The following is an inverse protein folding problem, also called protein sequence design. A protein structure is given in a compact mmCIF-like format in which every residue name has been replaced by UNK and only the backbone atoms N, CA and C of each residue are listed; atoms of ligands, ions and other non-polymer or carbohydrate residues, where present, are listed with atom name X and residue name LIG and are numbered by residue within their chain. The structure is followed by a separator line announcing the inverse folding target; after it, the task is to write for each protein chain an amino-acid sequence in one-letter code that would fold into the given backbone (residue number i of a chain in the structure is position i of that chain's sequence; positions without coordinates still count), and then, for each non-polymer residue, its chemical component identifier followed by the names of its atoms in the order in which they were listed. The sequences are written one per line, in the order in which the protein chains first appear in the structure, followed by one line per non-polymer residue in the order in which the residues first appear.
data_IF_288796655417
#
_entry.id   IF_288796655417
#
_cell.length_a   1.000
_cell.length_b   1.000
_cell.length_c   1.000
_cell.angle_alpha   90.00
_cell.angle_beta   90.00
_cell.angle_gamma   90.00
#
_symmetry.space_group_name_H-M   'P 1'
#
loop_
_entity.id
_entity.type
_entity.pdbx_description
1 polymer ?
#
# COMPACT_ATOMS: atom_id res chain seq x y z
N UNK A 1 -27.82 3.79 -7.51
CA UNK A 1 -28.25 3.54 -6.13
C UNK A 1 -26.86 2.27 -6.51
N UNK A 2 -26.09 1.93 -6.76
CA UNK A 2 -25.38 0.70 -6.65
C UNK A 2 -23.83 1.38 -6.03
N UNK A 3 -23.29 2.47 -6.56
CA UNK A 3 -22.09 3.14 -6.36
C UNK A 3 -21.96 3.44 -4.40
N UNK A 4 -22.87 3.55 -4.47
CA UNK A 4 -23.04 4.19 -2.58
C UNK A 4 -22.99 2.81 -1.68
N UNK A 5 -23.19 1.96 -2.09
CA UNK A 5 -22.86 0.46 -1.17
C UNK A 5 -21.79 0.39 -1.28
N UNK A 6 -20.96 0.46 -2.10
CA UNK A 6 -19.21 -0.26 -1.89
C UNK A 6 -18.70 1.33 -1.20
N UNK A 7 -18.84 2.70 -1.20
CA UNK A 7 -18.59 3.16 -0.12
C UNK A 7 -18.57 3.03 1.09
N UNK A 8 -19.47 2.57 1.19
CA UNK A 8 -20.05 2.28 3.04
C UNK A 8 -19.41 0.53 3.74
N UNK A 9 -19.32 0.08 2.72
CA UNK A 9 -19.06 -1.28 3.27
C UNK A 9 -17.10 -1.50 3.23
N UNK A 10 -16.64 -0.45 2.52
CA UNK A 10 -14.97 0.18 2.60
C UNK A 10 -14.87 0.62 3.70
N UNK A 11 -15.34 1.78 4.55
CA UNK A 11 -15.45 1.88 5.58
C UNK A 11 -15.50 1.42 7.01
N UNK A 12 -16.30 0.40 6.67
CA UNK A 12 -16.94 -0.87 7.75
C UNK A 12 -15.14 -1.73 7.73
N UNK A 13 -15.11 -1.76 6.55
CA UNK A 13 -13.79 -3.35 6.62
C UNK A 13 -12.69 -2.00 7.19
N UNK A 14 -12.65 -1.03 6.82
CA UNK A 14 -11.38 -0.41 7.21
C UNK A 14 -11.00 -0.05 8.31
N UNK A 15 -12.37 0.27 9.17
CA UNK A 15 -12.84 0.92 10.70
C UNK A 15 -11.95 -0.91 11.53
N UNK A 16 -12.74 -1.57 10.80
CA UNK A 16 -12.40 -3.51 11.37
C UNK A 16 -10.87 -3.47 11.26
N UNK A 17 -10.31 -3.25 10.08
CA UNK A 17 -9.01 -3.45 9.98
C UNK A 17 -7.68 -2.77 11.18
N UNK A 18 -8.40 -1.50 11.07
CA UNK A 18 -7.65 -0.49 11.61
C UNK A 18 -7.95 -0.95 13.59
N UNK A 19 -9.57 -1.36 13.80
CA UNK A 19 -9.49 -2.06 15.06
C UNK A 19 -8.47 -3.17 15.56
N UNK A 20 -8.62 -4.47 14.69
CA UNK A 20 -7.77 -5.07 14.64
C UNK A 20 -6.30 -5.17 14.45
N UNK A 21 -5.74 -4.35 13.99
CA UNK A 21 -4.22 -3.64 14.23
C UNK A 21 -4.01 -2.98 15.77
N UNK A 22 -4.73 -2.79 15.84
CA UNK A 22 -4.32 -1.56 17.43
C UNK A 22 -3.76 -3.06 18.36
N UNK A 23 -3.80 -4.52 18.26
CA UNK A 23 -3.50 -5.64 18.93
C UNK A 23 -2.24 -5.70 18.66
N UNK A 24 -1.68 -4.90 17.95
CA UNK A 24 0.10 -4.68 17.61
C UNK A 24 0.32 -4.12 18.32
N UNK A 25 -0.29 -2.54 18.83
CA UNK A 25 0.01 -1.38 18.84
C UNK A 25 1.02 -1.52 20.70
N UNK A 26 2.15 -1.22 21.07
CA UNK A 26 2.86 -1.57 21.93
C UNK A 26 2.59 0.04 23.09
N UNK A 27 1.83 0.46 22.78
CA UNK A 27 1.21 1.95 23.59
C UNK A 27 -0.04 1.19 24.31
N UNK A 28 0.35 2.18 25.44
CA UNK A 28 -0.16 1.94 26.78
C UNK A 28 0.16 0.40 27.40
N UNK A 29 1.65 0.37 27.12
CA UNK A 29 1.95 -1.40 27.22
C UNK A 29 1.24 -2.56 26.74
N UNK A 30 1.02 -2.47 25.64
CA UNK A 30 -0.28 -2.89 24.79
C UNK A 30 -1.36 -3.90 25.50
N UNK A 31 -1.65 -2.75 26.17
CA UNK A 31 -3.54 -3.10 26.58
C UNK A 31 -4.08 -3.77 25.95
N UNK A 32 -3.99 -3.32 24.47
CA UNK A 32 -5.57 -4.34 23.11
C UNK A 32 -4.72 -5.31 23.23
N UNK A 33 -3.23 -5.56 23.20
CA UNK A 33 -2.68 -6.59 22.50
C UNK A 33 -3.72 -8.43 22.93
N UNK A 34 -4.37 -8.79 22.25
CA UNK A 34 -5.11 -9.86 21.88
C UNK A 34 -4.58 -11.07 20.85
N UNK A 35 -4.52 -12.02 21.04
CA UNK A 35 -3.96 -13.21 20.02
C UNK A 35 -5.09 -13.79 19.30
N UNK A 36 -6.51 -13.60 20.14
CA UNK A 36 -7.59 -13.95 19.08
C UNK A 36 -7.36 -12.59 17.87
N UNK A 37 -7.46 -11.60 18.10
CA UNK A 37 -7.89 -10.13 17.24
C UNK A 37 -6.97 -10.83 16.25
N UNK A 38 -5.40 -10.53 16.62
CA UNK A 38 -4.10 -10.84 15.48
C UNK A 38 -4.67 -11.86 14.51
N UNK A 39 -4.95 -13.19 14.96
CA UNK A 39 -5.36 -14.16 14.69
C UNK A 39 -6.59 -13.86 12.89
N UNK A 40 -7.61 -12.87 13.60
CA UNK A 40 -8.87 -12.88 13.10
C UNK A 40 -8.20 -11.69 11.78
N UNK A 41 -7.00 -11.20 12.19
CA UNK A 41 -6.70 -9.93 11.30
C UNK A 41 -5.72 -10.60 10.07
N UNK A 42 -5.21 -11.38 10.40
CA UNK A 42 -4.66 -12.68 9.46
C UNK A 42 -5.42 -13.22 8.43
N UNK A 43 -6.47 -13.61 9.14
CA UNK A 43 -7.51 -14.81 8.64
C UNK A 43 -8.46 -13.73 7.46
N UNK A 44 -8.98 -12.49 8.13
CA UNK A 44 -9.99 -11.43 7.24
C UNK A 44 -9.13 -10.83 6.33
N UNK A 45 -7.91 -9.85 6.56
CA UNK A 45 -7.42 -9.14 5.70
C UNK A 45 -6.08 -9.05 5.22
N UNK A 46 -5.54 -10.37 5.66
CA UNK A 46 -3.91 -11.01 5.06
C UNK A 46 -3.83 -11.96 4.60
N UNK A 47 -5.30 -12.65 4.56
CA UNK A 47 -5.38 -13.86 4.12
C UNK A 47 -4.41 -14.73 2.74
N UNK A 48 -4.31 -13.92 2.16
CA UNK A 48 -2.89 -14.17 0.63
C UNK A 48 -1.94 -14.19 1.39
N UNK A 49 -0.95 -13.30 1.91
CA UNK A 49 -0.27 -13.07 2.52
C UNK A 49 0.76 -14.30 3.30
N UNK A 50 -0.63 -15.13 4.04
CA UNK A 50 -0.10 -16.18 4.89
C UNK A 50 -0.81 -17.59 4.43
N UNK A 51 -0.24 -19.09 4.45
CA UNK A 51 -0.30 -19.99 3.94
C UNK A 51 -1.21 -20.66 5.05
N UNK A 52 -2.20 -21.31 4.98
CA UNK A 52 -2.88 -22.08 6.29
C UNK A 52 -1.83 -22.68 7.17
N UNK A 53 -0.75 -23.25 6.81
CA UNK A 53 0.39 -23.55 7.77
C UNK A 53 0.94 -22.39 8.51
N UNK A 54 1.20 -20.90 8.11
CA UNK A 54 1.84 -19.90 8.76
C UNK A 54 0.45 -19.62 9.45
N UNK A 55 -0.76 -19.38 9.07
CA UNK A 55 -1.66 -19.20 10.32
C UNK A 55 -1.66 -19.96 11.66
N UNK A 56 -1.40 -21.54 11.53
CA UNK A 56 -1.07 -22.13 12.74
C UNK A 56 -0.12 -21.31 13.34
N UNK A 57 0.83 -21.91 12.69
CA UNK A 57 2.14 -20.94 13.26
C UNK A 57 2.24 -20.01 14.32
N UNK A 58 1.65 -18.94 13.28
CA UNK A 58 1.49 -17.70 13.92
C UNK A 58 0.51 -17.90 15.61
N UNK A 59 -0.21 -18.26 15.38
CA UNK A 59 -1.03 -18.61 16.52
C UNK A 59 -0.14 -19.37 17.70
N UNK A 60 0.72 -19.96 18.03
CA UNK A 60 2.12 -20.69 18.44
C UNK A 60 3.06 -19.75 18.44
N UNK A 61 3.41 -18.67 17.68
CA UNK A 61 4.20 -17.50 17.93
C UNK A 61 3.78 -16.53 18.69
N UNK A 62 2.87 -16.18 18.59
CA UNK A 62 1.75 -15.31 19.24
C UNK A 62 1.76 -15.69 20.96
N UNK A 63 1.52 -16.87 21.43
CA UNK A 63 1.44 -17.57 22.49
C UNK A 63 3.01 -17.09 23.22
N UNK A 64 4.17 -17.36 22.63
CA UNK A 64 5.12 -17.10 23.28
C UNK A 64 5.94 -15.36 22.97
N UNK A 65 5.31 -14.75 22.13
CA UNK A 65 5.69 -13.79 21.87
C UNK A 65 5.20 -12.42 22.96
N UNK A 66 3.69 -13.11 23.39
CA UNK A 66 3.40 -12.46 24.89
C UNK A 66 4.05 -12.43 26.08
N UNK A 67 4.87 -13.07 26.11
CA UNK A 67 5.39 -13.81 27.22
C UNK A 67 7.03 -13.22 26.97
N UNK A 68 7.47 -13.39 25.47
CA UNK A 68 9.15 -12.90 25.57
C UNK A 68 9.18 -11.38 24.92
N UNK A 69 7.68 -10.72 24.70
CA UNK A 69 7.78 -8.89 23.58
C UNK A 69 7.10 -8.45 25.21
N UNK A 70 5.56 -9.08 24.95
CA UNK A 70 4.67 -7.80 25.48
C UNK A 70 4.58 -7.89 26.60
N UNK A 71 5.03 -8.76 27.62
CA UNK A 71 5.39 -8.59 29.68
C UNK A 71 6.49 -7.91 29.62
N UNK A 72 7.91 -8.31 28.48
CA UNK A 72 9.02 -7.81 28.83
C UNK A 72 9.45 -6.15 29.09
N UNK A 73 10.59 -6.17 30.09
CA UNK A 73 10.52 -5.00 30.85
C UNK A 73 11.50 -3.90 29.05
N UNK A 74 11.65 -4.55 28.53
CA UNK A 74 13.00 -3.98 27.55
C UNK A 74 11.47 -2.88 26.33
N UNK A 75 10.54 -3.82 26.63
CA UNK A 75 9.50 -3.25 25.11
C UNK A 75 8.19 -2.60 25.92
N UNK A 76 8.21 -2.36 27.25
CA UNK A 76 7.55 -1.05 28.35
C UNK A 76 7.65 0.40 27.78
N UNK A 77 8.24 0.61 26.91
CA UNK A 77 8.28 2.37 26.64
C UNK A 77 8.35 2.71 25.13
N UNK A 78 7.59 1.73 24.51
CA UNK A 78 7.47 1.75 23.27
C UNK A 78 5.64 2.72 22.66
N UNK A 79 5.84 3.40 22.04
CA UNK A 79 4.78 4.15 21.82
C UNK A 79 3.90 4.45 20.28
N UNK A 80 5.17 3.62 19.45
CA UNK A 80 5.00 3.10 17.96
C UNK A 80 4.87 1.67 17.95
N UNK A 81 4.10 1.35 16.63
CA UNK A 81 4.74 0.49 15.85
C UNK A 81 5.90 0.07 14.92
N UNK A 82 6.70 1.63 14.46
CA UNK A 82 7.88 1.43 14.15
C UNK A 82 8.27 1.38 15.16
N UNK A 83 8.90 1.73 16.33
CA UNK A 83 9.39 2.04 17.49
C UNK A 83 9.73 0.13 18.00
N UNK A 84 8.54 -0.55 17.63
CA UNK A 84 8.62 -1.79 17.75
C UNK A 84 9.13 -2.86 17.40
N UNK A 85 9.03 -2.77 15.68
CA UNK A 85 9.92 -3.07 15.00
C UNK A 85 11.63 -3.26 14.16
N UNK A 86 11.73 -1.89 14.94
CA UNK A 86 13.16 -0.90 15.16
C UNK A 86 13.89 -2.31 16.80
N UNK A 87 12.75 -2.37 17.83
CA UNK A 87 13.69 -2.70 18.68
C UNK A 87 13.48 -4.48 18.58
N UNK A 88 12.20 -4.89 17.85
CA UNK A 88 12.59 -6.24 17.55
C UNK A 88 13.51 -6.93 16.86
N UNK A 89 14.35 -6.07 15.66
CA UNK A 89 15.74 -6.12 14.64
C UNK A 89 16.57 -6.03 16.20
N UNK A 90 16.65 -5.08 16.91
CA UNK A 90 17.79 -4.76 17.29
C UNK A 90 18.41 -5.91 18.60
N UNK A 91 16.85 -6.64 19.06
CA UNK A 91 17.02 -7.24 19.63
C UNK A 91 17.47 -8.75 19.36
N UNK A 92 16.99 -8.90 17.55
CA UNK A 92 16.93 -10.31 17.25
C UNK A 92 16.15 -11.28 17.35
N UNK A 93 14.93 -10.33 18.16
CA UNK A 93 13.85 -11.13 18.34
C UNK A 93 12.56 -11.28 16.95
N UNK A 94 13.35 -10.33 15.62
CA UNK A 94 12.69 -10.09 14.54
C UNK A 94 12.81 -11.64 13.88
N UNK A 95 14.15 -12.82 14.45
CA UNK A 95 14.72 -13.87 13.29
C UNK A 95 13.80 -15.13 14.67
N UNK A 96 13.52 -14.77 15.59
CA UNK A 96 12.79 -15.88 16.61
C UNK A 96 11.09 -15.69 16.34
N UNK A 97 10.53 -13.93 16.09
CA UNK A 97 9.28 -14.14 15.71
C UNK A 97 8.78 -14.00 13.98
N UNK A 98 9.27 -14.50 13.18
CA UNK A 98 9.40 -14.42 11.52
C UNK A 98 7.89 -14.07 11.18
N UNK A 99 7.03 -14.45 11.42
CA UNK A 99 5.72 -14.05 11.24
C UNK A 99 4.78 -13.24 11.83
N UNK A 100 5.23 -13.22 12.91
CA UNK A 100 4.89 -11.26 14.03
C UNK A 100 5.69 -10.46 13.51
N UNK A 101 7.05 -10.50 13.60
CA UNK A 101 7.66 -9.23 12.09
C UNK A 101 7.41 -9.15 10.96
N UNK A 102 6.87 -10.00 10.17
CA UNK A 102 6.28 -9.92 9.00
C UNK A 102 4.76 -9.14 9.01
N UNK A 103 4.15 -9.37 9.41
CA UNK A 103 2.35 -9.33 10.24
C UNK A 103 2.79 -7.48 10.59
N UNK A 104 3.74 -7.11 11.58
CA UNK A 104 3.97 -5.73 11.99
C UNK A 104 4.01 -4.64 10.63
N UNK A 105 5.29 -5.26 9.74
CA UNK A 105 5.54 -4.80 8.62
C UNK A 105 4.20 -4.56 7.69
N UNK A 106 3.49 -5.83 7.15
CA UNK A 106 2.45 -5.75 6.64
C UNK A 106 1.74 -4.36 6.81
N UNK A 107 1.12 -4.64 8.38
CA UNK A 107 0.37 -3.35 9.18
C UNK A 107 0.95 -1.70 8.88
N UNK A 108 2.65 -1.43 9.20
CA UNK A 108 3.07 -0.76 9.09
C UNK A 108 3.25 0.10 7.03
N UNK A 109 3.26 -1.27 6.19
CA UNK A 109 2.65 -0.24 5.13
C UNK A 109 1.61 0.02 4.32
N UNK A 110 0.49 -0.70 5.25
CA UNK A 110 -1.08 -0.17 4.76
C UNK A 110 -1.31 0.94 5.14
N UNK A 111 -1.13 2.13 6.06
CA UNK A 111 -1.44 3.68 6.11
C UNK A 111 -0.69 4.12 5.34
N UNK A 112 0.51 3.85 4.34
CA UNK A 112 1.16 4.28 3.21
C UNK A 112 0.27 3.73 2.21
N UNK A 113 0.06 3.17 1.47
CA UNK A 113 -1.01 2.64 0.62
C UNK A 113 -2.07 3.30 1.03
N UNK A 114 -3.15 3.21 1.95
CA UNK A 114 -4.14 3.82 1.89
C UNK A 114 -3.92 5.44 1.55
N UNK A 115 -2.97 5.97 2.41
CA UNK A 115 -3.15 7.40 1.95
C UNK A 115 -2.77 7.66 0.71
N UNK A 116 -2.00 6.61 0.18
CA UNK A 116 -2.05 6.94 -1.34
C UNK A 116 -2.93 7.18 -2.38
N UNK A 117 -3.33 5.72 -2.09
CA UNK A 117 -4.76 5.44 -3.05
C UNK A 117 -5.76 6.52 -2.70
N UNK A 118 -6.03 6.69 -1.62
CA UNK A 118 -7.04 7.69 -1.38
C UNK A 118 -6.56 9.19 -2.19
N UNK A 119 -4.85 9.93 -1.89
CA UNK A 119 -4.85 10.78 -2.80
C UNK A 119 -4.66 10.47 -4.56
N UNK A 120 -4.82 10.18 -4.34
CA UNK A 120 -4.83 9.81 -5.72
C UNK A 120 -6.29 9.70 -6.71
N UNK A 121 -7.25 8.44 -5.69
CA UNK A 121 -8.11 9.23 -5.86
C UNK A 121 -9.12 10.08 -5.98
N UNK A 122 -8.35 11.54 -5.14
CA UNK A 122 -8.81 12.58 -5.07
C UNK A 122 -8.26 13.23 -5.87
N UNK A 123 -7.43 13.42 -6.57
CA UNK A 123 -6.64 13.82 -8.10
C UNK A 123 -7.64 13.54 -9.13
N UNK A 124 -7.98 11.90 -8.99
CA UNK A 124 -8.71 11.72 -10.23
C UNK A 124 -10.14 12.23 -9.99
N UNK A 125 -10.56 12.54 -8.82
CA UNK A 125 -12.07 13.09 -8.80
C UNK A 125 -11.95 14.29 -9.63
N UNK A 126 -11.01 15.24 -9.16
CA UNK A 126 -10.50 16.70 -9.54
C UNK A 126 -9.85 16.97 -11.13
N UNK A 127 -9.32 15.89 -11.38
CA UNK A 127 -9.28 15.88 -13.05
C UNK A 127 -10.42 15.57 -13.58
N UNK A 128 -11.12 14.60 -13.39
CA UNK A 128 -12.83 14.07 -14.09
C UNK A 128 -13.53 14.97 -13.54
N UNK A 129 -13.73 16.01 -12.89
CA UNK A 129 -14.31 17.03 -12.41
C UNK A 129 -14.10 18.13 -13.58
N UNK A 130 -12.82 18.24 -13.69
CA UNK A 130 -11.87 19.25 -14.92
C UNK A 130 -12.31 19.04 -16.64
N UNK A 131 -12.38 17.66 -16.66
CA UNK A 131 -12.35 17.02 -17.97
C UNK A 131 -13.69 16.65 -18.33
N UNK A 132 -14.95 17.05 -17.80
CA UNK A 132 -16.18 15.77 -17.52
C UNK A 132 -16.60 15.91 -19.25
N UNK A 133 -15.85 16.88 -20.00
CA UNK A 133 -16.63 16.83 -21.80
C UNK A 133 -15.83 16.29 -22.31
N UNK A 134 -14.84 15.41 -22.18
CA UNK A 134 -13.71 14.86 -23.12
C UNK A 134 -13.55 13.66 -22.95
N UNK A 135 -13.33 12.73 -21.53
CA UNK A 135 -12.41 11.29 -21.35
C UNK A 135 -12.90 10.44 -21.88
N UNK A 136 -12.89 9.53 -22.33
CA UNK A 136 -12.28 7.92 -22.79
C UNK A 136 -11.91 7.22 -21.62
N UNK A 137 -12.18 5.97 -21.13
CA UNK A 137 -11.55 5.40 -20.22
C UNK A 137 -10.06 5.15 -20.62
N UNK A 138 -9.66 5.10 -21.27
CA UNK A 138 -8.00 4.94 -21.64
C UNK A 138 -7.11 6.15 -21.83
N UNK A 139 -7.49 7.23 -21.76
CA UNK A 139 -6.81 8.74 -21.46
C UNK A 139 -6.91 8.84 -19.82
N UNK A 140 -7.86 8.12 -19.22
CA UNK A 140 -8.02 8.10 -18.25
C UNK A 140 -6.92 7.13 -17.13
N UNK A 141 -6.75 5.99 -17.67
CA UNK A 141 -5.65 4.77 -17.59
C UNK A 141 -4.01 5.48 -17.65
N UNK A 142 -3.91 6.18 -18.52
CA UNK A 142 -2.98 6.68 -18.88
C UNK A 142 -2.26 8.04 -17.64
N UNK A 143 -3.60 8.81 -17.58
CA UNK A 143 -3.47 10.34 -16.27
C UNK A 143 -3.00 9.09 -15.25
N UNK A 144 -3.37 8.16 -14.79
CA UNK A 144 -3.14 7.45 -13.33
C UNK A 144 -1.63 6.94 -13.67
N UNK A 145 -1.31 6.20 -14.51
CA UNK A 145 0.00 5.84 -14.90
C UNK A 145 1.44 7.05 -14.51
N UNK A 146 0.81 8.30 -14.95
CA UNK A 146 1.97 9.15 -14.91
C UNK A 146 1.59 9.94 -13.19
N UNK A 147 0.51 10.20 -12.59
CA UNK A 147 0.33 10.29 -11.05
C UNK A 147 0.69 9.32 -10.11
N UNK A 148 0.77 7.73 -10.43
CA UNK A 148 1.24 6.90 -9.72
C UNK A 148 3.15 7.29 -9.64
N UNK A 149 3.42 7.51 -10.84
CA UNK A 149 5.12 7.62 -11.10
C UNK A 149 5.21 9.22 -11.42
N UNK A 150 5.05 9.82 -10.80
CA UNK A 150 4.86 10.86 -10.61
C UNK A 150 6.27 11.55 -10.50
N UNK A 151 7.46 10.67 -9.70
CA UNK A 151 8.45 10.98 -9.18
C UNK A 151 9.09 10.91 -10.25
N UNK A 152 8.86 9.71 -11.14
CA UNK A 152 9.89 9.88 -12.56
C UNK A 152 8.86 10.40 -13.45
N UNK A 153 8.05 11.03 -13.51
CA UNK A 153 7.78 11.87 -14.53
C UNK A 153 7.99 13.29 -14.54
N UNK A 154 8.20 13.82 -13.23
CA UNK A 154 8.80 15.07 -12.70
C UNK A 154 10.11 15.26 -13.28
N UNK A 155 11.02 13.67 -13.34
CA UNK A 155 12.55 14.20 -14.89
C UNK A 155 12.42 14.33 -16.12
N UNK A 156 11.10 14.22 -16.78
CA UNK A 156 10.57 15.11 -17.87
C UNK A 156 10.39 16.41 -18.03
N UNK A 157 11.40 16.54 -18.47
CA UNK A 157 10.61 18.56 -18.55
C UNK A 157 9.48 18.21 -20.14
N UNK A 158 9.10 19.53 -20.02
CA UNK A 158 8.33 19.36 -21.02
C UNK A 158 9.31 20.08 -22.57
N UNK A 159 9.91 20.85 -22.42
CA UNK A 159 10.77 20.75 -23.44
C UNK A 159 11.23 19.41 -24.07
N UNK A 160 11.90 18.64 -23.04
CA UNK A 160 12.26 17.14 -23.67
C UNK A 160 11.34 16.26 -24.26
N UNK A 161 9.97 16.49 -23.55
CA UNK A 161 8.94 16.17 -24.23
C UNK A 161 8.63 16.51 -25.71
N UNK A 162 8.29 18.12 -26.06
CA UNK A 162 8.10 18.84 -27.17
C UNK A 162 9.41 18.28 -27.80
N UNK A 163 10.95 18.23 -27.84
CA UNK A 163 11.85 17.70 -28.46
C UNK A 163 12.08 15.90 -29.17
N UNK A 164 11.75 15.63 -28.61
CA UNK A 164 11.43 13.94 -28.30
C UNK A 164 10.10 14.10 -29.07
N UNK A 165 8.54 14.36 -29.22
CA UNK A 165 7.26 14.64 -30.03
C UNK A 165 7.92 15.07 -31.52
N UNK A 166 9.00 16.35 -31.31
CA UNK A 166 9.38 16.96 -32.58
C UNK A 166 10.04 15.76 -34.01
N UNK A 167 11.25 15.20 -33.14
CA UNK A 167 12.08 13.88 -33.60
C UNK A 167 11.45 13.00 -34.01
N UNK A 168 10.29 12.96 -33.58
CA UNK A 168 9.32 11.70 -34.37
C UNK A 168 9.02 12.14 -35.36
N UNK A 169 8.80 13.43 -36.03
CA UNK A 169 7.57 13.87 -37.44
C UNK A 169 8.73 13.31 -38.48
N UNK A 170 9.90 13.08 -37.95
CA UNK A 170 11.07 12.87 -39.48
C UNK A 170 9.99 11.87 -40.51
N UNK A 171 9.09 11.04 -39.99
CA UNK A 171 8.45 10.12 -41.16
C UNK A 171 7.47 10.23 -41.93
N UNK A 172 6.94 11.59 -41.96
CA UNK A 172 5.62 11.76 -43.24
C UNK A 172 6.46 12.55 -44.42
N UNK A 173 7.54 12.56 -44.27
CA UNK A 173 8.59 12.82 -45.60
C UNK A 173 9.16 12.27 -46.52
N UNK A 174 9.49 10.89 -46.24
CA UNK A 174 9.51 9.02 -47.00
C UNK A 174 9.10 8.39 -47.48
N UNK A 175 7.21 8.80 -47.46
CA UNK A 175 6.94 8.28 -48.52
C UNK A 175 6.52 8.36 -49.64
N UNK A 176 7.40 9.57 -50.46
CA UNK A 176 6.85 10.22 -51.64
C UNK A 176 8.22 9.89 -52.31
N UNK A 177 9.36 9.79 -52.21
CA UNK A 177 10.41 9.52 -52.53
C UNK A 177 10.51 7.64 -53.89
N UNK A 178 9.34 6.76 -53.73
CA UNK A 178 9.59 5.57 -54.29
C UNK A 178 8.51 5.58 -55.50
N UNK A 179 8.06 6.73 -56.08
CA UNK A 179 7.07 6.53 -57.09
C UNK A 179 7.42 7.24 -58.13
N UNK A 180 8.64 7.82 -58.63
CA UNK A 180 9.37 8.24 -59.71
C UNK A 180 10.56 7.95 -60.07
N UNK A 181 10.72 6.71 -61.17
CA UNK A 181 11.82 5.41 -61.57
C UNK A 181 11.38 4.40 -60.76
N UNK A 182 10.72 3.12 -61.70
CA UNK A 182 10.95 2.74 -63.18
C UNK A 182 9.78 2.30 -63.90
#
# INVERSE_FOLDING_TARGET
MSKMKTIHSFSEQATELLILSTSLDPKDVFKLFSVCNICNLVKNFYSLDFSEQEKIQLDYELQHYELDVVKAPDFQNLSTLAELCQKLTETGKSNIYPLIDRLIRLVLTLPVTTATTERAFSAIKIIKTRLRNKMEDEFLADCMIVYIEKEIASKFTSEMIIDDFSSMKHRRANNLKFETHV
#
